data_IF_331283884022
#
_entry.id   IF_331283884022
#
_cell.length_a   1.000
_cell.length_b   1.000
_cell.length_c   1.000
_cell.angle_alpha   90.00
_cell.angle_beta   90.00
_cell.angle_gamma   90.00
#
_symmetry.space_group_name_H-M   'P 1'
#
loop_
_entity.id
_entity.type
_entity.pdbx_description
1 polymer ?
#
# COMPACT_ATOMS: atom_id res chain seq x y z
N UNK A 1 -6.86 14.14 19.96
CA UNK A 1 -6.58 14.74 18.45
C UNK A 1 -7.30 15.62 18.02
N UNK A 2 -6.81 16.83 17.32
CA UNK A 2 -8.12 17.40 16.36
C UNK A 2 -8.07 17.75 15.14
N UNK A 3 -9.04 18.65 14.87
CA UNK A 3 -8.77 19.03 13.53
C UNK A 3 -8.24 19.74 12.75
N UNK A 4 -7.40 19.40 11.48
CA UNK A 4 -6.50 20.11 11.41
C UNK A 4 -6.92 20.53 9.68
N UNK A 5 -6.35 21.46 9.20
CA UNK A 5 -6.13 21.99 7.82
C UNK A 5 -4.78 21.91 7.06
N UNK A 6 -5.48 21.15 5.83
CA UNK A 6 -4.31 20.79 4.86
C UNK A 6 -4.82 21.53 3.40
N UNK A 7 -3.78 22.39 2.76
CA UNK A 7 -4.36 22.96 1.87
C UNK A 7 -5.99 23.63 1.79
N UNK A 8 -6.76 23.49 1.45
CA UNK A 8 -8.28 23.90 0.79
C UNK A 8 -9.17 22.84 2.31
N UNK A 9 -8.21 21.85 2.55
CA UNK A 9 -9.40 20.57 3.33
C UNK A 9 -9.29 20.98 4.30
N UNK A 10 -10.47 20.44 5.15
CA UNK A 10 -10.10 19.85 6.62
C UNK A 10 -10.11 18.32 7.00
N UNK A 11 -9.41 18.13 8.07
CA UNK A 11 -9.31 16.72 8.10
C UNK A 11 -9.54 16.64 9.76
N UNK A 12 -10.39 15.63 9.87
CA UNK A 12 -10.62 15.24 11.50
C UNK A 12 -10.12 13.66 12.03
N UNK A 13 -9.25 13.28 13.05
CA UNK A 13 -9.05 12.43 13.66
C UNK A 13 -9.74 10.92 12.92
N UNK A 14 -8.78 9.97 12.84
CA UNK A 14 -9.94 8.82 12.18
C UNK A 14 -9.17 7.43 12.63
N UNK A 15 -7.71 7.49 12.57
CA UNK A 15 -6.71 6.07 13.60
C UNK A 15 -5.69 6.37 13.55
N UNK A 16 -5.62 6.84 14.85
CA UNK A 16 -4.80 6.97 16.10
C UNK A 16 -3.25 6.21 15.68
N UNK A 17 -2.08 6.44 16.25
CA UNK A 17 -0.70 5.98 16.00
C UNK A 17 -0.65 4.71 16.84
N UNK A 18 -1.52 4.80 17.77
CA UNK A 18 -1.31 3.66 18.94
C UNK A 18 -1.77 2.48 17.74
N UNK A 19 -3.08 2.52 17.59
CA UNK A 19 -4.26 1.77 16.79
C UNK A 19 -3.05 1.26 15.22
N UNK A 20 -2.83 2.40 14.58
CA UNK A 20 -1.95 1.78 13.79
C UNK A 20 -0.98 1.32 13.63
N UNK A 21 0.39 1.63 14.69
CA UNK A 21 1.12 0.66 15.03
C UNK A 21 0.90 -0.51 15.80
N UNK A 22 -0.17 -1.01 16.27
CA UNK A 22 -0.55 -2.59 17.06
C UNK A 22 -1.09 -3.01 15.66
N UNK A 23 -2.06 -2.95 14.89
CA UNK A 23 -2.43 -3.24 13.80
C UNK A 23 -1.27 -3.80 12.77
N UNK A 24 -0.50 -3.12 12.62
CA UNK A 24 1.64 -3.19 11.79
C UNK A 24 1.70 -4.17 12.08
N UNK A 25 2.16 -4.20 13.85
CA UNK A 25 2.77 -5.64 13.89
C UNK A 25 2.27 -6.36 14.34
N UNK A 26 0.72 -6.84 14.68
CA UNK A 26 0.09 -8.45 13.99
C UNK A 26 0.05 -8.30 12.86
N UNK A 27 0.46 -7.79 11.41
CA UNK A 27 0.04 -7.60 10.60
C UNK A 27 1.69 -8.59 10.12
N UNK A 28 2.80 -8.65 11.19
CA UNK A 28 3.76 -8.66 10.53
C UNK A 28 4.13 -9.91 11.37
N UNK A 29 3.25 -10.18 12.45
CA UNK A 29 3.56 -11.55 13.07
C UNK A 29 2.63 -12.47 12.20
N UNK A 30 1.70 -11.93 11.66
CA UNK A 30 1.21 -12.73 10.70
C UNK A 30 1.99 -13.38 9.33
N UNK A 31 3.08 -12.43 9.03
CA UNK A 31 3.64 -12.79 8.02
C UNK A 31 5.10 -12.91 8.36
N UNK A 32 5.34 -12.76 9.06
CA UNK A 32 6.69 -13.72 9.64
C UNK A 32 6.23 -15.52 10.00
N UNK A 33 5.12 -15.55 10.16
CA UNK A 33 4.60 -17.27 10.77
C UNK A 33 3.96 -17.94 9.42
N UNK A 34 3.42 -16.90 8.52
CA UNK A 34 3.30 -17.96 7.12
C UNK A 34 4.30 -17.76 6.15
N UNK A 35 5.52 -16.89 5.94
CA UNK A 35 6.89 -17.00 5.44
C UNK A 35 7.70 -17.50 6.32
N UNK A 36 7.90 -18.11 7.44
CA UNK A 36 8.89 -18.55 8.41
C UNK A 36 9.80 -19.67 7.67
N UNK A 37 11.62 -19.29 7.03
CA UNK A 37 12.03 -20.10 6.66
C UNK A 37 12.40 -19.62 5.14
N UNK A 38 11.45 -18.80 5.03
CA UNK A 38 11.37 -18.16 3.23
C UNK A 38 12.44 -16.68 3.75
N UNK A 39 12.95 -16.42 2.04
CA UNK A 39 13.33 -15.12 2.01
C UNK A 39 12.67 -14.65 1.47
N UNK A 40 11.72 -13.57 1.56
CA UNK A 40 10.57 -12.67 0.26
C UNK A 40 11.27 -11.82 0.06
N UNK A 41 10.71 -11.24 -1.19
CA UNK A 41 11.22 -9.73 -1.72
C UNK A 41 10.10 -9.40 -1.44
N UNK A 42 10.30 -8.17 -0.50
CA UNK A 42 8.93 -6.86 -0.41
C UNK A 42 9.40 -5.78 -1.46
N UNK A 43 8.28 -5.46 -2.13
CA UNK A 43 7.93 -4.58 -2.99
C UNK A 43 6.48 -3.63 -2.43
N UNK A 44 7.71 -2.60 -2.12
CA UNK A 44 7.05 -1.20 -1.33
C UNK A 44 6.62 -0.13 -2.52
N UNK A 45 4.97 -0.01 -3.16
CA UNK A 45 4.79 0.77 -3.92
C UNK A 45 4.74 2.27 -3.83
N UNK A 46 5.83 3.40 -3.98
CA UNK A 46 5.82 4.30 -3.94
C UNK A 46 4.89 5.34 -4.67
N UNK A 47 4.79 6.87 -3.77
CA UNK A 47 5.15 6.92 -2.83
C UNK A 47 4.25 7.16 -1.03
N UNK A 48 3.13 6.14 -1.37
CA UNK A 48 2.23 6.27 -0.49
C UNK A 48 3.17 4.95 0.84
N UNK A 49 3.07 4.05 0.20
CA UNK A 49 3.38 2.92 1.31
C UNK A 49 4.71 3.32 1.87
N UNK A 50 5.92 3.73 1.38
CA UNK A 50 6.40 3.78 3.15
C UNK A 50 6.96 3.88 4.12
N UNK A 51 5.68 4.68 4.68
CA UNK A 51 5.57 4.55 6.32
C UNK A 51 5.16 3.14 6.60
N UNK A 52 4.36 2.53 6.08
CA UNK A 52 3.55 1.64 6.25
C UNK A 52 4.61 0.22 5.87
N UNK A 53 5.98 0.42 5.10
CA UNK A 53 7.06 -0.62 4.68
C UNK A 53 7.85 -1.07 5.47
N UNK A 54 8.29 0.83 6.18
CA UNK A 54 9.31 1.13 7.26
C UNK A 54 9.18 0.34 8.74
N UNK A 55 7.66 0.47 8.66
CA UNK A 55 7.07 -0.27 10.31
C UNK A 55 6.75 -1.87 10.31
N UNK A 56 6.22 -2.08 8.99
CA UNK A 56 6.47 -3.93 8.81
C UNK A 56 7.34 -4.43 8.68
N UNK A 57 8.92 -3.46 8.52
CA UNK A 57 10.21 -4.12 8.11
C UNK A 57 10.87 -4.18 9.43
N UNK A 58 9.98 -3.17 10.50
CA UNK A 58 10.66 -3.26 12.19
C UNK A 58 10.44 -4.56 12.92
N UNK A 59 9.17 -5.12 12.47
CA UNK A 59 8.54 -6.05 13.13
C UNK A 59 8.85 -7.72 12.48
N UNK A 60 9.35 -7.43 11.38
CA UNK A 60 9.63 -8.39 10.85
C UNK A 60 11.22 -9.24 11.21
N UNK A 61 10.86 -10.82 11.50
CA UNK A 61 12.08 -11.20 11.80
C UNK A 61 12.47 -12.65 11.27
N UNK A 62 12.04 -12.87 9.62
CA UNK A 62 12.45 -13.56 9.24
C UNK A 62 13.63 -12.87 8.21
N UNK A 63 14.07 -13.52 7.41
CA UNK A 63 15.16 -12.68 6.05
C UNK A 63 14.35 -12.36 5.13
N UNK A 64 14.77 -11.01 4.57
CA UNK A 64 13.38 -10.00 3.48
C UNK A 64 14.76 -8.68 3.08
N UNK A 65 14.15 -9.13 1.78
CA UNK A 65 14.66 -8.16 0.93
C UNK A 65 13.55 -6.93 0.62
N UNK A 66 13.79 -6.00 0.83
CA UNK A 66 13.10 -4.84 0.27
C UNK A 66 13.57 -3.85 -1.30
N UNK A 67 12.70 -4.22 -2.11
CA UNK A 67 12.55 -3.01 -3.34
C UNK A 67 11.25 -1.89 -3.40
N UNK A 68 11.65 -0.75 -4.06
CA UNK A 68 10.71 0.33 -3.55
C UNK A 68 10.97 0.55 -5.43
N UNK A 69 9.22 0.70 -5.75
CA UNK A 69 8.64 1.04 -7.32
C UNK A 69 7.91 2.26 -7.09
N UNK A 70 8.08 2.59 -8.26
CA UNK A 70 6.77 4.12 -8.51
C UNK A 70 6.32 3.68 -9.76
N UNK A 71 5.07 3.75 -9.66
CA UNK A 71 3.83 3.17 -10.78
C UNK A 71 3.54 4.66 -11.23
N UNK A 72 3.57 5.21 -12.19
CA UNK A 72 3.16 5.99 -13.37
C UNK A 72 2.14 5.89 -14.18
N UNK A 73 1.33 6.45 -14.35
CA UNK A 73 0.14 6.28 -15.48
C UNK A 73 1.09 7.05 -16.78
N UNK A 74 0.80 6.44 -17.66
CA UNK A 74 1.69 7.22 -18.98
C UNK A 74 0.09 8.06 -19.46
N UNK A 75 0.51 9.06 -19.82
CA UNK A 75 0.01 10.55 -20.37
C UNK A 75 0.44 10.59 -21.81
N UNK A 76 -0.22 9.99 -22.69
CA UNK A 76 0.28 10.16 -24.06
C UNK A 76 -0.65 10.82 -25.28
N UNK A 77 -1.12 11.46 -26.89
CA UNK A 77 -2.01 11.44 -26.84
C UNK A 77 -2.56 10.98 -28.13
N UNK A 78 -2.44 9.63 -27.43
CA UNK A 78 -3.69 8.79 -27.92
C UNK A 78 -4.28 7.95 -26.54
N UNK A 79 -5.89 7.80 -26.36
CA UNK A 79 -6.35 7.29 -25.61
C UNK A 79 -6.72 6.22 -25.68
N UNK A 80 -5.59 5.37 -25.11
CA UNK A 80 -5.91 3.66 -25.29
C UNK A 80 -4.92 3.70 -23.95
N UNK A 81 -5.77 3.48 -22.84
CA UNK A 81 -5.76 2.61 -21.42
C UNK A 81 -4.50 2.59 -21.15
N UNK A 82 -4.19 3.42 -20.13
CA UNK A 82 -3.54 3.58 -19.17
C UNK A 82 -2.30 2.72 -18.91
N UNK A 83 -1.57 2.20 -19.36
CA UNK A 83 -0.36 1.60 -18.76
C UNK A 83 0.20 1.81 -17.48
N UNK A 84 0.53 0.84 -17.01
CA UNK A 84 1.24 1.45 -15.13
C UNK A 84 2.71 0.80 -15.77
N UNK A 85 3.51 1.45 -15.51
CA UNK A 85 4.77 1.13 -15.82
C UNK A 85 5.44 1.24 -14.32
N UNK A 86 6.27 0.25 -13.71
CA UNK A 86 7.25 0.34 -12.80
C UNK A 86 8.42 0.80 -13.23
N UNK A 87 9.01 1.65 -12.50
CA UNK A 87 10.23 2.49 -12.45
C UNK A 87 10.75 1.85 -10.89
N UNK A 88 11.95 1.33 -11.18
CA UNK A 88 12.92 0.91 -10.37
C UNK A 88 12.53 -1.08 -9.90
N UNK A 89 12.25 -1.44 -10.90
CA UNK A 89 12.23 -2.65 -10.52
C UNK A 89 12.99 -3.70 -11.46
N UNK A 90 14.40 -3.96 -10.86
CA UNK A 90 15.46 -4.60 -11.73
C UNK A 90 15.52 -5.71 -11.25
N UNK A 91 14.86 -6.49 -10.29
CA UNK A 91 14.78 -8.12 -9.80
C UNK A 91 14.66 -8.65 -10.10
N UNK A 92 14.67 -9.99 -10.37
CA UNK A 92 14.61 -11.28 -11.05
C UNK A 92 13.60 -11.68 -10.05
N UNK A 93 12.86 -12.12 -10.50
CA UNK A 93 11.01 -12.84 -9.61
C UNK A 93 11.15 -13.92 -9.89
N UNK A 94 11.79 -14.59 -10.66
CA UNK A 94 11.60 -16.01 -10.95
C UNK A 94 11.56 -17.07 -9.66
N UNK A 95 10.92 -17.74 -9.31
CA UNK A 95 10.82 -18.79 -7.98
C UNK A 95 10.82 -17.73 -6.68
N UNK A 96 10.72 -16.52 -6.75
CA UNK A 96 10.77 -15.90 -5.47
C UNK A 96 9.72 -15.93 -4.82
N UNK A 97 9.54 -15.54 -3.48
CA UNK A 97 8.35 -15.45 -3.07
C UNK A 97 7.90 -13.95 -2.81
N UNK A 98 7.23 -13.17 -3.39
CA UNK A 98 7.11 -11.62 -3.39
C UNK A 98 5.85 -11.33 -2.71
N UNK A 99 6.25 -10.16 -1.97
CA UNK A 99 5.22 -9.48 -0.73
C UNK A 99 4.89 -7.72 -1.79
N UNK A 100 3.64 -7.37 -1.94
CA UNK A 100 3.52 -6.03 -2.46
C UNK A 100 3.11 -5.24 -0.95
N UNK A 101 3.61 -4.26 -0.94
CA UNK A 101 3.63 -3.43 0.13
C UNK A 101 2.64 -2.30 -0.36
N UNK A 102 1.27 -2.01 -0.04
CA UNK A 102 0.54 -1.04 -0.55
C UNK A 102 -0.43 -0.17 0.55
N UNK A 103 -0.28 1.07 0.19
CA UNK A 103 -0.91 2.09 1.67
C UNK A 103 -2.57 2.04 1.39
N UNK A 104 -2.66 2.09 0.47
CA UNK A 104 -4.68 2.10 0.23
C UNK A 104 -4.86 0.89 -1.41
N UNK A 105 -5.95 0.08 -1.20
CA UNK A 105 -6.33 -0.72 -2.24
C UNK A 105 -7.41 0.21 -2.39
N UNK A 106 -7.92 0.64 -3.01
CA UNK A 106 -8.96 1.73 -3.47
C UNK A 106 -10.34 0.92 -4.36
N UNK A 107 -10.28 1.72 -5.85
CA UNK A 107 -10.80 0.69 -6.95
C UNK A 107 -10.29 -0.55 -7.38
N UNK A 108 -9.32 -0.84 -6.82
CA UNK A 108 -8.12 -2.08 -6.86
C UNK A 108 -7.74 -1.54 -8.31
N UNK A 109 -7.78 -1.13 -9.09
CA UNK A 109 -7.50 -0.47 -10.30
C UNK A 109 -5.69 -0.62 -10.73
N UNK A 110 -4.98 0.06 -10.23
CA UNK A 110 -3.85 -0.19 -10.56
C UNK A 110 -3.47 -1.20 -9.95
N UNK A 111 -3.23 -1.90 -9.18
CA UNK A 111 -3.13 -3.65 -9.02
C UNK A 111 -3.46 -4.38 -9.53
N UNK A 112 -4.63 -4.70 -10.40
CA UNK A 112 -5.04 -5.30 -10.95
C UNK A 112 -4.67 -5.28 -12.23
N UNK A 113 -3.99 -4.35 -12.84
CA UNK A 113 -2.66 -4.07 -13.97
C UNK A 113 -1.78 -4.58 -13.88
N UNK A 114 -1.24 -3.90 -12.79
CA UNK A 114 0.48 -4.37 -12.30
C UNK A 114 0.67 -5.46 -11.90
N UNK A 115 0.10 -6.31 -10.94
CA UNK A 115 0.11 -7.88 -10.68
C UNK A 115 0.53 -8.82 -11.56
N UNK A 116 -0.53 -8.96 -12.82
CA UNK A 116 -0.28 -10.12 -13.52
C UNK A 116 1.20 -9.40 -14.68
N UNK A 117 1.71 -8.54 -14.27
CA UNK A 117 3.31 -8.50 -15.01
C UNK A 117 4.29 -8.74 -13.79
N UNK A 118 3.72 -9.00 -13.07
CA UNK A 118 5.11 -9.54 -12.21
C UNK A 118 4.42 -11.37 -12.26
N UNK A 119 3.27 -11.76 -12.09
CA UNK A 119 3.09 -12.76 -12.38
C UNK A 119 3.76 -13.56 -13.55
N UNK A 120 3.83 -12.87 -14.72
CA UNK A 120 4.29 -12.99 -15.84
C UNK A 120 5.87 -13.40 -15.64
N UNK A 121 6.70 -12.98 -14.86
CA UNK A 121 8.28 -13.59 -14.03
C UNK A 121 8.09 -14.55 -13.22
N UNK A 122 6.99 -15.67 -13.20
CA UNK A 122 6.97 -16.89 -12.74
C UNK A 122 7.55 -16.40 -11.46
N UNK A 123 7.05 -15.67 -10.09
CA UNK A 123 7.00 -16.21 -9.11
C UNK A 123 6.79 -17.31 -8.16
N UNK A 124 7.68 -17.79 -7.32
CA UNK A 124 6.70 -19.12 -6.48
C UNK A 124 5.55 -18.65 -5.91
N UNK A 125 5.52 -17.67 -5.42
CA UNK A 125 4.16 -16.72 -4.32
C UNK A 125 4.01 -15.37 -4.59
N UNK A 126 3.42 -14.93 -5.07
CA UNK A 126 2.52 -13.58 -5.21
C UNK A 126 1.83 -12.80 -4.46
N UNK A 127 1.95 -12.58 -3.18
CA UNK A 127 1.02 -11.83 -1.94
C UNK A 127 0.58 -10.60 -1.98
N UNK A 128 -0.10 -10.24 -1.36
CA UNK A 128 -0.62 -8.15 -1.27
C UNK A 128 -0.78 -8.00 0.30
N UNK A 129 0.22 -6.80 0.97
CA UNK A 129 0.16 -6.20 1.83
C UNK A 129 -0.38 -5.18 1.84
N UNK A 130 -1.74 -4.62 2.23
CA UNK A 130 -2.51 -3.44 2.07
C UNK A 130 -2.81 -3.23 3.83
N UNK A 131 -2.14 -1.72 4.06
CA UNK A 131 -2.60 -0.68 5.46
C UNK A 131 -4.14 -0.87 5.27
N UNK A 132 -4.78 -0.12 3.91
CA UNK A 132 -6.03 0.17 4.23
C UNK A 132 -6.51 -0.70 2.79
N UNK A 133 -8.02 -0.64 2.88
CA UNK A 133 -8.96 -1.43 1.96
C UNK A 133 -9.94 -0.49 1.73
N UNK A 134 -10.81 0.10 0.55
CA UNK A 134 -12.30 0.53 0.42
C UNK A 134 -12.96 -0.29 -0.55
N UNK A 135 -13.55 -1.20 0.44
CA UNK A 135 -14.29 -2.37 -0.31
C UNK A 135 -15.73 -1.98 -1.14
N UNK A 136 -16.30 -0.46 -1.04
CA UNK A 136 -17.27 0.14 -1.52
C UNK A 136 -16.77 0.66 -2.49
N UNK A 137 -15.41 0.51 -2.62
CA UNK A 137 -15.58 1.66 -3.95
C UNK A 137 -14.60 0.52 -5.10
N UNK A 138 -14.45 -0.81 -4.79
CA UNK A 138 -13.58 -1.69 -5.17
C UNK A 138 -14.52 -2.11 -6.59
N UNK A 139 -13.93 -2.06 -8.01
CA UNK A 139 -14.06 -2.39 -8.85
C UNK A 139 -13.25 -3.46 -9.68
N UNK A 140 -12.22 -3.57 -9.07
CA UNK A 140 -11.61 -4.49 -9.84
C UNK A 140 -11.20 -5.30 -8.55
N UNK A 141 -11.72 -6.43 -8.35
CA UNK A 141 -11.50 -7.40 -6.72
C UNK A 141 -10.06 -7.75 -6.81
N UNK A 142 -9.09 -7.31 -6.08
CA UNK A 142 -7.38 -7.54 -5.48
C UNK A 142 -7.58 -8.47 -4.47
N UNK A 143 -7.51 -9.45 -4.38
CA UNK A 143 -7.13 -10.31 -3.50
C UNK A 143 -6.06 -9.92 -2.33
N UNK A 144 -6.25 -9.59 -0.98
CA UNK A 144 -5.25 -8.81 -0.06
C UNK A 144 -5.18 -10.02 1.00
N UNK A 145 -3.96 -10.43 1.08
CA UNK A 145 -3.35 -11.57 2.06
C UNK A 145 -3.56 -11.56 3.10
N UNK A 146 -2.48 -9.93 3.52
CA UNK A 146 -2.36 -9.21 4.50
C UNK A 146 -3.52 -7.65 4.81
N UNK A 147 -4.72 -7.66 5.29
CA UNK A 147 -5.03 -6.67 5.77
C UNK A 147 -5.15 -5.38 6.93
N UNK A 148 -4.40 -4.53 6.99
CA UNK A 148 -4.79 -3.33 7.64
C UNK A 148 -6.06 -2.96 8.77
N UNK A 149 -7.21 -2.33 7.41
CA UNK A 149 -7.96 -2.03 7.95
C UNK A 149 -9.09 -1.51 6.47
N UNK A 150 -10.34 -2.08 7.16
CA UNK A 150 -11.05 -1.42 5.83
C UNK A 150 -12.07 -0.08 6.20
N UNK A 151 -11.68 0.46 5.40
CA UNK A 151 -12.12 2.03 5.64
C UNK A 151 -13.27 2.08 5.01
N UNK A 152 -14.24 3.33 5.03
CA UNK A 152 -15.26 3.67 4.06
C UNK A 152 -14.81 4.80 3.18
N UNK A 153 -15.68 4.73 2.35
CA UNK A 153 -15.07 5.13 0.79
C UNK A 153 -15.14 7.21 1.10
N UNK A 154 -14.37 7.23 1.82
CA UNK A 154 -14.13 8.84 2.15
C UNK A 154 -12.48 9.26 1.93
N UNK A 155 -12.35 10.50 1.59
CA UNK A 155 -10.59 10.46 1.38
C UNK A 155 -9.85 10.68 2.85
N UNK A 156 -8.81 9.99 2.78
CA UNK A 156 -7.86 9.58 3.97
C UNK A 156 -6.41 10.75 3.79
N UNK A 157 -6.02 11.25 4.74
CA UNK A 157 -4.49 11.84 4.83
C UNK A 157 -3.61 11.11 5.87
N UNK A 158 -2.42 11.65 5.56
CA UNK A 158 -1.65 10.78 7.05
C UNK A 158 -0.84 9.32 6.77
N UNK A 159 0.20 9.11 7.27
CA UNK A 159 0.54 8.11 7.35
C UNK A 159 0.90 7.51 6.23
N UNK A 160 1.46 8.15 5.29
CA UNK A 160 1.64 8.12 4.62
C UNK A 160 0.66 8.35 2.80
N UNK A 161 -0.02 8.05 3.21
CA UNK A 161 -1.44 9.10 2.51
C UNK A 161 -1.03 10.81 2.25
N UNK A 162 -1.32 11.36 0.95
CA UNK A 162 -1.56 12.96 0.69
C UNK A 162 -2.52 13.84 0.57
N UNK A 163 -2.31 14.77 0.40
CA UNK A 163 -3.46 15.81 -0.32
C UNK A 163 -1.94 16.84 -1.19
N UNK A 164 -1.89 16.64 -2.28
CA UNK A 164 -1.43 17.44 -3.27
C UNK A 164 0.56 16.80 -2.61
N UNK A 165 0.35 16.29 -2.22
CA UNK A 165 2.09 16.16 -2.18
C UNK A 165 2.35 16.05 -0.24
N UNK A 166 1.21 16.78 0.36
CA UNK A 166 1.17 17.08 1.69
C UNK A 166 0.70 16.33 2.60
N UNK A 167 0.69 16.10 3.73
CA UNK A 167 0.31 15.26 5.19
C UNK A 167 0.97 13.89 5.58
N UNK A 168 1.93 13.56 4.54
CA UNK A 168 2.57 12.15 4.51
C UNK A 168 2.98 11.79 5.83
N UNK A 169 3.85 12.79 6.40
CA UNK A 169 4.54 12.86 7.69
C UNK A 169 3.99 12.74 9.38
N UNK A 170 2.26 12.88 9.00
CA UNK A 170 1.25 12.86 10.16
C UNK A 170 1.66 11.70 10.52
N UNK A 171 1.53 11.33 11.83
CA UNK A 171 1.88 9.78 12.38
C UNK A 171 0.46 8.82 12.30
N UNK A 172 -0.43 9.29 12.16
CA UNK A 172 -1.81 9.33 12.33
C UNK A 172 -2.80 9.08 11.15
N UNK A 173 -3.85 8.13 10.68
CA UNK A 173 -4.36 8.99 9.50
C UNK A 173 -6.46 9.63 10.09
N UNK A 174 -5.98 10.25 9.64
CA UNK A 174 -7.43 11.60 8.74
C UNK A 174 -8.06 11.28 7.99
N UNK A 175 -9.75 11.46 8.24
CA UNK A 175 -10.68 11.84 7.29
C UNK A 175 -10.80 13.05 7.09
N UNK A 176 -11.32 13.12 5.47
CA UNK A 176 -12.26 14.62 5.24
C UNK A 176 -13.02 14.44 6.34
N UNK A 177 -13.48 15.94 6.35
CA UNK A 177 -14.65 16.46 7.54
C UNK A 177 -15.74 16.96 6.44
N UNK A 178 -16.77 16.34 6.49
CA UNK A 178 -18.15 16.48 5.78
C UNK A 178 -18.24 15.07 5.01
N UNK A 179 -19.28 15.75 3.90
CA UNK A 179 -19.69 14.98 2.76
C UNK A 179 -18.55 15.55 1.75
N UNK A 180 -17.93 14.22 0.88
CA UNK A 180 -17.68 15.23 -1.02
C UNK A 180 -19.10 14.86 -1.55
#
# INVERSE_FOLDING_TARGET
MSVIKVHDKQFEPYIDAVTLQQRIKEMAEQINEDLKGERPLFIAILNGSFMFAADIFKYLNIEAEISFIKLASYKGTKSTGNVVQAIGLDEDLFGRTVVILEDIVDTGKTLSQFLPQLEHQQPKKLLVASLLTKPEAMVHPIKIDYLGFSVPNKFLLGYGLDYDGLGRNLPEIYQLVGAE
#
